data_IF_900549317045
#
_entry.id   IF_900549317045
#
_cell.length_a   1.000
_cell.length_b   1.000
_cell.length_c   1.000
_cell.angle_alpha   90.00
_cell.angle_beta   90.00
_cell.angle_gamma   90.00
#
_symmetry.space_group_name_H-M   'P 1'
#
loop_
_entity.id
_entity.type
_entity.pdbx_description
1 polymer ?
#
# COMPACT_ATOMS: atom_id res chain seq x y z
N UNK A 1 -34.25 -31.98 3.20
CA UNK A 1 -33.88 -31.04 1.66
C UNK A 1 -34.15 -29.50 2.25
N UNK A 2 -33.21 -28.73 2.27
CA UNK A 2 -33.20 -26.99 2.27
C UNK A 2 -32.48 -26.62 1.13
N UNK A 3 -33.31 -25.47 0.16
CA UNK A 3 -32.59 -25.41 -1.22
C UNK A 3 -31.44 -24.57 -1.06
N UNK A 4 -30.33 -25.14 -1.77
CA UNK A 4 -29.37 -24.16 -1.88
C UNK A 4 -29.67 -22.63 -2.47
N UNK A 5 -29.63 -21.26 -1.76
CA UNK A 5 -29.78 -20.13 -2.32
C UNK A 5 -28.91 -19.68 -3.25
N UNK A 6 -29.80 -18.95 -4.27
CA UNK A 6 -28.68 -18.19 -5.54
C UNK A 6 -27.72 -17.66 -5.20
N UNK A 7 -27.22 -17.33 -4.39
CA UNK A 7 -26.10 -16.38 -3.68
C UNK A 7 -25.06 -17.42 -4.08
N UNK A 8 -23.97 -18.28 -4.04
CA UNK A 8 -23.14 -18.40 -4.26
C UNK A 8 -22.91 -18.20 -5.78
N UNK A 9 -23.74 -18.38 -6.79
CA UNK A 9 -23.58 -18.27 -8.46
C UNK A 9 -23.61 -17.55 -9.40
N UNK A 10 -23.36 -16.26 -8.77
CA UNK A 10 -23.09 -14.84 -9.51
C UNK A 10 -21.54 -14.17 -9.41
N UNK A 11 -20.70 -15.20 -10.02
CA UNK A 11 -19.35 -14.69 -10.44
C UNK A 11 -19.63 -14.51 -11.81
N UNK A 12 -19.13 -13.15 -12.40
CA UNK A 12 -18.94 -13.14 -13.85
C UNK A 12 -20.06 -12.11 -14.07
N UNK A 13 -19.48 -11.32 -14.65
CA UNK A 13 -19.96 -9.84 -15.93
C UNK A 13 -20.62 -8.42 -15.81
N UNK A 14 -19.58 -7.98 -16.68
CA UNK A 14 -19.97 -6.24 -17.16
C UNK A 14 -20.09 -5.20 -16.29
N UNK A 15 -19.89 -3.69 -17.04
CA UNK A 15 -19.57 -3.38 -18.22
C UNK A 15 -20.13 -2.12 -18.05
N UNK A 16 -19.42 -1.03 -18.42
CA UNK A 16 -19.62 0.53 -18.71
C UNK A 16 -20.32 1.40 -18.12
N UNK A 17 -19.90 2.66 -18.37
CA UNK A 17 -19.64 3.50 -19.29
C UNK A 17 -18.87 5.29 -19.06
N UNK A 18 -18.21 5.57 -19.26
CA UNK A 18 -18.04 6.62 -19.92
C UNK A 18 -18.90 8.12 -19.72
N UNK A 19 -18.43 9.40 -18.81
CA UNK A 19 -18.30 10.56 -18.64
C UNK A 19 -17.42 11.95 -18.77
N UNK A 20 -16.90 12.57 -19.62
CA UNK A 20 -15.61 13.26 -19.39
C UNK A 20 -15.98 14.85 -19.35
N UNK A 21 -15.10 15.35 -18.68
CA UNK A 21 -14.82 16.75 -18.51
C UNK A 21 -13.70 16.88 -17.64
N UNK A 22 -12.65 17.55 -18.54
CA UNK A 22 -11.92 18.68 -18.70
C UNK A 22 -11.44 19.85 -17.62
N UNK A 23 -10.35 20.31 -17.35
CA UNK A 23 -9.38 20.76 -17.85
C UNK A 23 -7.83 21.20 -17.71
N UNK A 24 -6.74 20.54 -18.46
CA UNK A 24 -5.56 21.52 -18.78
C UNK A 24 -4.80 21.76 -17.42
N UNK A 25 -3.58 21.11 -17.12
CA UNK A 25 -2.41 21.60 -17.07
C UNK A 25 -1.04 21.15 -18.01
N UNK A 26 -0.79 21.82 -18.63
CA UNK A 26 0.57 22.19 -19.85
C UNK A 26 1.58 21.49 -18.76
N UNK A 27 2.23 20.43 -19.83
CA UNK A 27 3.93 20.49 -19.15
C UNK A 27 4.68 20.43 -20.51
N UNK A 28 5.49 21.57 -20.36
CA UNK A 28 6.85 21.94 -21.17
C UNK A 28 7.86 20.63 -20.82
N UNK A 29 8.58 20.30 -21.77
CA UNK A 29 9.38 19.03 -21.81
C UNK A 29 10.84 19.68 -21.50
N UNK A 30 11.31 19.05 -20.51
CA UNK A 30 13.06 18.76 -20.63
C UNK A 30 13.79 19.16 -19.59
N UNK A 31 14.30 18.22 -18.32
CA UNK A 31 15.36 18.24 -17.96
C UNK A 31 15.41 16.49 -17.44
N UNK A 32 16.56 16.10 -17.93
CA UNK A 32 16.88 14.32 -18.10
C UNK A 32 17.60 14.32 -16.33
N UNK A 33 17.21 14.31 -15.46
CA UNK A 33 18.10 13.88 -14.01
C UNK A 33 18.30 12.78 -14.08
N UNK A 34 19.18 12.37 -13.68
CA UNK A 34 20.13 11.10 -13.53
C UNK A 34 19.60 9.88 -12.45
N UNK A 35 19.88 9.09 -13.52
CA UNK A 35 19.16 7.87 -12.58
C UNK A 35 19.71 7.25 -11.46
N UNK A 36 18.88 7.77 -10.37
CA UNK A 36 18.61 7.60 -9.16
C UNK A 36 18.48 5.49 -8.78
N UNK A 37 18.63 5.01 -8.04
CA UNK A 37 18.00 3.03 -8.24
C UNK A 37 16.69 3.54 -8.43
N UNK A 38 16.18 2.75 -9.51
CA UNK A 38 14.81 2.91 -10.27
C UNK A 38 13.97 2.46 -9.65
N UNK A 39 12.87 4.02 -8.60
CA UNK A 39 12.14 3.45 -7.82
C UNK A 39 11.09 2.28 -8.32
N UNK A 40 10.98 1.58 -7.76
CA UNK A 40 10.08 0.09 -8.35
C UNK A 40 8.66 0.68 -8.89
N UNK A 41 8.19 0.67 -10.03
CA UNK A 41 7.32 0.81 -11.21
C UNK A 41 5.94 0.12 -10.55
N UNK A 42 5.24 1.15 -9.86
CA UNK A 42 3.53 0.53 -9.99
C UNK A 42 2.68 -0.34 -11.17
N UNK A 43 2.73 -1.21 -11.12
CA UNK A 43 1.80 -1.75 -12.23
C UNK A 43 0.56 -2.07 -11.93
N UNK A 44 -0.15 -1.08 -12.21
CA UNK A 44 -1.74 -1.68 -12.32
C UNK A 44 -2.33 -2.54 -13.18
N UNK A 45 -3.39 -2.93 -13.30
CA UNK A 45 -3.62 -4.01 -14.30
C UNK A 45 -4.85 -2.58 -15.27
N UNK A 46 -4.62 -2.55 -16.83
CA UNK A 46 -5.29 -1.86 -17.84
C UNK A 46 -6.79 -1.59 -17.04
N UNK A 47 -7.24 0.26 -17.52
CA UNK A 47 -8.15 0.64 -16.77
C UNK A 47 -9.49 -0.13 -17.53
N UNK A 48 -9.70 -0.39 -18.55
CA UNK A 48 -10.98 -1.35 -19.11
C UNK A 48 -10.19 -3.13 -18.74
N UNK A 49 -9.28 -3.50 -18.05
CA UNK A 49 -10.20 -5.18 -18.11
C UNK A 49 -10.30 -5.47 -17.31
N UNK A 50 -11.09 -6.48 -17.55
CA UNK A 50 -12.02 -7.09 -16.90
C UNK A 50 -11.23 -8.96 -16.93
N UNK A 51 -10.07 -9.15 -16.86
CA UNK A 51 -9.92 -10.43 -16.72
C UNK A 51 -9.06 -10.44 -15.37
N UNK A 52 -9.94 -11.26 -14.25
CA UNK A 52 -9.15 -12.31 -13.19
C UNK A 52 -8.02 -12.51 -13.14
N UNK A 53 -7.49 -13.06 -14.40
CA UNK A 53 -6.00 -13.58 -14.53
C UNK A 53 -5.27 -12.42 -14.48
N UNK A 54 -5.31 -11.14 -15.17
CA UNK A 54 -4.42 -10.24 -15.47
C UNK A 54 -4.46 -9.11 -13.89
N UNK A 55 -6.05 -8.64 -13.34
CA UNK A 55 -5.70 -8.74 -12.13
C UNK A 55 -5.00 -9.23 -11.06
N UNK A 56 -5.17 -10.56 -11.11
CA UNK A 56 -3.99 -11.81 -10.29
C UNK A 56 -2.78 -11.64 -10.26
N UNK A 57 -2.28 -11.30 -11.52
CA UNK A 57 -1.05 -11.30 -11.61
C UNK A 57 -0.43 -9.56 -11.41
N UNK A 58 -1.18 -8.85 -11.67
CA UNK A 58 -0.75 -7.48 -10.87
C UNK A 58 -0.67 -6.97 -9.60
N UNK A 59 -1.64 -7.72 -9.11
CA UNK A 59 -2.20 -7.62 -7.13
C UNK A 59 -1.00 -8.64 -6.57
N UNK A 60 -0.56 -9.57 -7.17
CA UNK A 60 0.54 -10.51 -6.56
C UNK A 60 1.85 -9.75 -6.56
N UNK A 61 1.81 -9.20 -7.95
CA UNK A 61 3.58 -8.49 -8.12
C UNK A 61 3.35 -7.30 -7.22
N UNK A 62 2.26 -6.78 -6.61
CA UNK A 62 2.14 -5.38 -5.91
C UNK A 62 2.18 -5.82 -4.62
N UNK A 63 1.39 -6.85 -4.14
CA UNK A 63 2.03 -7.15 -3.03
C UNK A 63 2.52 -7.80 -2.40
N UNK A 64 3.56 -8.42 -3.40
CA UNK A 64 4.77 -9.41 -3.17
C UNK A 64 5.85 -8.57 -3.06
N UNK A 65 5.80 -7.61 -3.95
CA UNK A 65 6.78 -6.19 -3.73
C UNK A 65 6.63 -5.56 -2.87
N UNK A 66 5.31 -5.01 -2.27
CA UNK A 66 5.36 -4.46 -0.61
C UNK A 66 5.54 -4.85 0.34
N UNK A 67 5.24 -6.25 0.56
CA UNK A 67 5.65 -6.96 1.79
C UNK A 67 7.28 -7.56 1.91
N UNK A 68 8.02 -7.89 -0.09
CA UNK A 68 9.49 -7.85 0.50
C UNK A 68 9.61 -6.59 0.88
N UNK A 69 9.45 -5.35 0.61
CA UNK A 69 10.24 -3.97 1.24
C UNK A 69 9.98 -3.90 2.69
N UNK A 70 8.58 -4.33 3.65
CA UNK A 70 8.18 -4.25 4.27
C UNK A 70 9.23 -5.26 5.27
N UNK A 71 9.53 -6.21 4.85
CA UNK A 71 10.69 -7.34 5.69
C UNK A 71 12.14 -7.06 5.46
N UNK A 72 12.83 -6.25 4.41
CA UNK A 72 13.90 -5.30 4.40
C UNK A 72 13.62 -4.17 5.26
N UNK A 73 12.84 -3.92 5.21
CA UNK A 73 12.76 -2.01 6.55
C UNK A 73 12.77 -2.87 7.85
N UNK A 74 12.13 -3.67 8.09
CA UNK A 74 11.94 -4.40 9.54
C UNK A 74 13.46 -4.81 9.53
N UNK A 75 14.18 -5.23 8.82
CA UNK A 75 15.36 -5.86 8.64
C UNK A 75 16.37 -4.99 9.10
N UNK A 76 16.37 -3.73 8.55
CA UNK A 76 16.74 -2.29 8.85
C UNK A 76 16.96 -1.45 10.04
N UNK A 77 15.69 -1.64 10.21
CA UNK A 77 15.08 -0.88 11.87
C UNK A 77 15.32 -1.62 12.73
N UNK A 78 15.96 -3.24 12.56
CA UNK A 78 16.39 -3.92 14.13
C UNK A 78 17.89 -3.98 14.22
N UNK A 79 18.80 -3.08 14.53
CA UNK A 79 19.91 -2.71 14.49
C UNK A 79 20.70 -3.59 15.87
N UNK A 80 21.94 -3.56 15.41
CA UNK A 80 22.58 -4.22 16.54
C UNK A 80 22.79 -5.93 17.12
N UNK A 81 23.64 -6.50 17.71
CA UNK A 81 23.06 -7.70 17.90
C UNK A 81 22.05 -8.50 18.78
N UNK A 82 21.60 -7.45 19.39
CA UNK A 82 20.45 -7.83 20.01
C UNK A 82 19.55 -8.56 19.62
N UNK A 83 18.90 -7.69 18.46
CA UNK A 83 18.26 -8.72 17.34
C UNK A 83 18.02 -9.38 16.09
N UNK A 84 19.12 -10.09 16.33
CA UNK A 84 20.29 -10.82 15.11
C UNK A 84 19.26 -11.56 14.93
N UNK A 85 18.19 -12.48 15.62
CA UNK A 85 17.48 -13.05 15.17
C UNK A 85 16.39 -13.21 14.69
N UNK A 86 15.30 -11.84 14.87
CA UNK A 86 14.67 -11.45 14.77
C UNK A 86 14.43 -10.29 13.07
N UNK A 87 15.74 -9.98 13.28
CA UNK A 87 16.67 -9.74 11.69
C UNK A 87 16.74 -10.23 10.72
N UNK A 88 17.07 -11.71 11.39
CA UNK A 88 17.92 -12.98 10.03
C UNK A 88 16.05 -13.10 9.71
N UNK A 89 15.07 -13.38 10.71
CA UNK A 89 13.90 -13.80 10.17
C UNK A 89 13.49 -12.78 9.23
N UNK A 90 13.43 -11.67 9.53
CA UNK A 90 13.08 -10.62 8.30
C UNK A 90 13.29 -10.74 6.90
N UNK A 91 15.05 -10.49 7.04
CA UNK A 91 15.90 -10.78 6.00
C UNK A 91 15.14 -12.23 5.31
N UNK A 92 15.07 -13.31 5.65
CA UNK A 92 14.53 -14.86 5.55
C UNK A 92 12.96 -14.53 4.65
N UNK A 93 12.24 -13.91 5.48
CA UNK A 93 11.05 -12.89 4.48
C UNK A 93 11.31 -12.21 3.24
N UNK A 94 12.19 -11.62 3.14
CA UNK A 94 12.72 -10.63 2.01
C UNK A 94 13.05 -11.45 1.26
N UNK A 95 14.20 -12.56 1.08
CA UNK A 95 14.03 -13.53 0.02
C UNK A 95 13.44 -13.91 -0.62
N UNK A 96 12.05 -14.49 0.67
CA UNK A 96 11.01 -15.27 0.11
C UNK A 96 10.14 -14.76 -0.95
N UNK A 97 9.87 -13.40 0.15
CA UNK A 97 8.76 -12.66 -1.20
C UNK A 97 9.88 -12.10 -2.45
N UNK A 98 10.54 -11.97 -2.91
CA UNK A 98 11.47 -11.46 -4.04
C UNK A 98 11.73 -12.61 -4.60
N UNK A 99 11.98 -14.06 -4.12
CA UNK A 99 11.27 -15.18 -4.92
C UNK A 99 10.47 -15.46 -5.84
N UNK A 100 9.12 -14.89 -4.83
CA UNK A 100 7.99 -15.03 -5.15
C UNK A 100 7.19 -14.18 -6.21
N UNK A 101 7.86 -12.61 -5.99
CA UNK A 101 8.06 -11.47 -6.92
C UNK A 101 8.33 -11.71 -8.11
N UNK A 102 9.53 -12.83 -8.72
CA UNK A 102 10.38 -13.50 -9.38
C UNK A 102 9.57 -14.28 -10.43
N UNK A 103 9.06 -14.80 -9.57
CA UNK A 103 7.50 -15.93 -9.80
C UNK A 103 6.68 -15.09 -10.78
N UNK A 104 5.85 -14.23 -9.71
CA UNK A 104 4.86 -13.27 -10.27
C UNK A 104 5.43 -12.78 -11.55
N UNK A 105 6.57 -12.19 -11.55
CA UNK A 105 6.51 -11.50 -13.10
C UNK A 105 6.74 -12.56 -14.08
N UNK A 106 7.77 -13.49 -14.24
CA UNK A 106 7.85 -14.68 -15.02
C UNK A 106 6.25 -15.34 -15.64
N UNK A 107 6.08 -15.94 -14.73
CA UNK A 107 4.84 -16.72 -14.99
C UNK A 107 3.64 -16.03 -15.84
N UNK A 108 3.07 -16.57 -16.92
CA UNK A 108 1.82 -16.50 -17.08
C UNK A 108 0.72 -17.17 -16.48
N UNK A 109 -0.38 -15.93 -16.18
CA UNK A 109 -1.48 -16.42 -15.33
C UNK A 109 -2.91 -16.56 -16.61
N UNK A 110 -3.61 -17.25 -16.15
CA UNK A 110 -4.59 -17.34 -17.20
C UNK A 110 -5.90 -18.19 -16.25
N UNK A 111 -7.06 -18.49 -16.30
CA UNK A 111 -7.65 -18.92 -16.15
C UNK A 111 -7.77 -20.68 -15.40
N UNK A 112 -6.56 -20.81 -15.56
CA UNK A 112 -6.61 -22.45 -15.17
C UNK A 112 -5.82 -22.18 -13.94
N UNK A 113 -4.89 -21.41 -14.17
CA UNK A 113 -3.67 -21.21 -13.12
C UNK A 113 -3.61 -20.34 -11.54
N UNK A 114 -4.41 -18.62 -12.21
CA UNK A 114 -4.82 -18.05 -11.29
C UNK A 114 -4.79 -18.01 -10.20
N UNK A 115 -5.82 -19.18 -9.60
CA UNK A 115 -6.86 -19.25 -8.39
C UNK A 115 -5.24 -20.53 -7.91
N UNK A 116 -4.85 -20.98 -8.35
CA UNK A 116 -3.40 -21.97 -7.33
C UNK A 116 -2.89 -20.69 -7.13
N UNK A 117 -1.96 -20.00 -7.90
CA UNK A 117 -1.24 -18.91 -7.84
C UNK A 117 -1.12 -17.81 -7.18
N UNK A 118 -2.44 -17.58 -7.02
CA UNK A 118 -2.99 -16.62 -5.28
C UNK A 118 -3.07 -17.10 -3.91
N UNK A 119 -3.13 -18.61 -4.35
CA UNK A 119 -3.50 -19.11 -2.45
C UNK A 119 -1.78 -19.41 -2.53
N UNK A 120 -0.72 -19.74 -3.52
CA UNK A 120 0.95 -19.50 -2.83
C UNK A 120 0.84 -18.47 -2.23
N UNK A 121 0.52 -17.31 -2.43
CA UNK A 121 0.71 -15.86 -2.40
C UNK A 121 0.09 -15.60 -1.19
N UNK A 122 -0.93 -16.18 -0.86
CA UNK A 122 -1.92 -16.58 0.67
C UNK A 122 -0.98 -16.70 1.51
N UNK A 123 -0.73 -18.19 1.12
CA UNK A 123 -0.16 -19.01 2.22
C UNK A 123 1.65 -18.30 1.99
N UNK A 124 2.20 -17.87 1.11
CA UNK A 124 3.89 -17.18 1.89
C UNK A 124 3.12 -15.92 3.06
N UNK A 125 1.95 -15.08 2.49
CA UNK A 125 1.75 -14.05 3.83
C UNK A 125 1.25 -14.53 5.13
N UNK A 126 0.98 -15.86 5.39
CA UNK A 126 0.45 -15.98 6.87
C UNK A 126 1.98 -15.87 7.53
N UNK A 127 2.85 -16.83 7.91
CA UNK A 127 4.10 -16.75 8.41
C UNK A 127 4.69 -15.46 8.69
N UNK A 128 4.55 -14.29 8.03
CA UNK A 128 5.08 -12.83 7.71
C UNK A 128 3.94 -12.48 8.67
N UNK A 129 2.53 -12.63 9.11
CA UNK A 129 1.55 -11.52 9.76
C UNK A 129 2.06 -11.70 10.97
N UNK A 130 2.29 -13.55 11.15
CA UNK A 130 2.40 -13.99 12.37
C UNK A 130 3.47 -13.84 12.95
N UNK A 131 4.69 -13.66 12.03
CA UNK A 131 5.86 -12.81 12.60
C UNK A 131 5.69 -11.49 13.12
N UNK A 132 4.91 -10.66 11.95
CA UNK A 132 4.34 -9.21 12.73
C UNK A 132 4.30 -9.35 13.96
N UNK A 133 2.67 -9.78 13.71
CA UNK A 133 2.34 -9.76 15.41
C UNK A 133 2.95 -10.23 16.52
N UNK A 134 3.48 -11.73 16.23
CA UNK A 134 4.43 -11.57 17.37
C UNK A 134 5.64 -10.21 18.38
N UNK A 135 6.41 -9.59 16.94
CA UNK A 135 7.34 -8.54 16.92
C UNK A 135 6.32 -7.68 17.47
N UNK A 136 5.27 -7.04 17.36
CA UNK A 136 4.42 -6.38 18.25
C UNK A 136 4.21 -6.50 19.32
N UNK A 137 3.79 -7.53 19.64
CA UNK A 137 3.52 -8.06 21.07
C UNK A 137 5.18 -7.83 21.99
N UNK A 138 6.09 -8.48 21.20
CA UNK A 138 7.12 -8.37 21.71
C UNK A 138 7.55 -6.67 22.33
N UNK A 139 7.20 -6.00 21.56
CA UNK A 139 7.92 -4.46 21.80
C UNK A 139 6.86 -3.96 22.31
N UNK A 140 5.99 -4.32 22.69
CA UNK A 140 4.27 -3.75 23.52
C UNK A 140 4.89 -4.25 24.90
N UNK A 141 5.54 -5.61 25.11
CA UNK A 141 5.83 -6.04 26.65
C UNK A 141 7.32 -5.71 26.71
N UNK A 142 7.83 -4.72 25.88
CA UNK A 142 9.19 -4.73 26.40
C UNK A 142 10.54 -5.62 26.35
N UNK A 143 10.19 -6.73 25.40
CA UNK A 143 10.81 -7.38 25.39
C UNK A 143 12.04 -7.42 23.96
N UNK A 144 11.75 -5.98 23.16
CA UNK A 144 12.64 -5.95 22.12
C UNK A 144 12.83 -4.40 22.28
N UNK A 145 13.43 -4.01 21.68
CA UNK A 145 13.84 -2.45 21.48
C UNK A 145 13.86 -2.20 20.13
N UNK A 146 12.78 -1.92 19.17
CA UNK A 146 13.26 -1.35 17.94
C UNK A 146 13.01 -0.03 17.52
N UNK A 147 13.16 0.15 16.06
CA UNK A 147 12.84 1.54 15.37
C UNK A 147 11.82 0.99 14.33
N UNK A 148 11.30 0.04 14.84
CA UNK A 148 9.87 0.02 14.03
C UNK A 148 8.46 0.53 14.76
N UNK A 149 8.24 1.15 14.24
CA UNK A 149 6.52 2.02 15.01
C UNK A 149 6.12 0.73 14.77
N UNK A 150 5.15 0.84 15.88
CA UNK A 150 3.84 -0.04 15.89
C UNK A 150 3.09 -0.36 14.81
N UNK A 151 2.45 0.79 14.09
CA UNK A 151 1.70 0.88 12.95
C UNK A 151 2.27 0.23 11.95
N UNK A 152 3.26 -0.59 11.96
CA UNK A 152 4.03 -1.39 10.59
C UNK A 152 2.80 -2.84 10.58
N UNK A 153 1.96 -2.76 11.88
CA UNK A 153 2.20 -4.22 12.42
C UNK A 153 0.16 -4.81 12.19
N UNK A 154 -0.50 -3.59 11.50
CA UNK A 154 -1.98 -3.82 11.02
C UNK A 154 -2.41 -3.80 10.17
N UNK A 155 -3.73 -4.13 9.51
CA UNK A 155 -4.30 -4.29 8.44
C UNK A 155 -5.15 -5.52 8.22
N UNK A 156 -6.16 -5.40 7.65
CA UNK A 156 -7.79 -6.32 7.18
C UNK A 156 -7.99 -5.82 6.27
N UNK A 157 -8.38 -6.79 5.03
CA UNK A 157 -9.05 -6.49 3.98
C UNK A 157 -10.59 -7.70 3.62
N UNK A 158 -11.22 -6.69 3.32
CA UNK A 158 -12.63 -6.91 2.08
C UNK A 158 -13.05 -6.06 1.07
N UNK A 159 -13.35 -6.85 -0.17
CA UNK A 159 -14.40 -5.83 -1.36
C UNK A 159 -15.64 -5.49 -1.20
N UNK A 160 -15.79 -3.98 -0.61
CA UNK A 160 -16.53 -3.27 -1.62
C UNK A 160 -16.03 -2.04 -0.88
N UNK A 161 -17.06 -0.71 -1.55
CA UNK A 161 -16.28 0.31 -1.58
C UNK A 161 -16.16 1.21 0.18
N UNK A 162 -16.93 0.88 0.97
CA UNK A 162 -16.58 1.22 2.28
C UNK A 162 -15.45 0.15 2.86
N UNK A 163 -15.48 -1.07 2.43
CA UNK A 163 -14.14 -1.93 3.00
C UNK A 163 -13.08 -1.26 2.58
N UNK A 164 -13.37 -0.68 1.32
CA UNK A 164 -11.88 -0.39 0.76
C UNK A 164 -11.39 1.63 1.17
N UNK A 165 -12.48 2.04 1.55
CA UNK A 165 -12.28 3.57 2.42
C UNK A 165 -11.48 2.54 3.85
N UNK A 166 -11.97 1.74 3.85
CA UNK A 166 -11.67 1.90 5.72
C UNK A 166 -10.74 1.39 5.80
N UNK A 167 -9.83 0.31 4.71
CA UNK A 167 -8.52 -0.18 4.98
C UNK A 167 -7.50 1.07 4.46
N UNK A 168 -7.62 1.31 3.76
CA UNK A 168 -6.93 2.62 3.08
C UNK A 168 -6.95 3.81 4.09
N UNK A 169 -7.99 4.19 4.18
CA UNK A 169 -8.13 5.30 5.33
C UNK A 169 -7.31 5.65 6.66
N UNK A 170 -7.31 3.90 6.74
CA UNK A 170 -6.42 3.48 7.83
C UNK A 170 -4.72 3.50 7.76
N UNK A 171 -4.53 3.09 6.57
CA UNK A 171 -3.14 2.91 6.33
C UNK A 171 -3.03 4.45 5.84
N UNK A 172 -3.32 5.41 5.24
CA UNK A 172 -3.24 6.52 4.81
C UNK A 172 -2.49 7.55 5.65
N UNK A 173 -4.10 6.86 7.40
CA UNK A 173 -3.47 8.20 8.24
C UNK A 173 -2.11 7.65 8.73
N UNK A 174 -2.01 5.67 8.79
CA UNK A 174 -1.08 5.50 9.46
C UNK A 174 0.51 6.15 9.31
N UNK A 175 0.59 6.11 7.39
CA UNK A 175 1.71 6.91 6.87
C UNK A 175 1.92 8.54 7.54
N UNK A 176 0.91 9.10 7.31
CA UNK A 176 0.62 10.06 7.54
C UNK A 176 1.32 10.43 8.80
N UNK A 177 0.89 9.54 9.81
CA UNK A 177 1.76 9.66 11.14
C UNK A 177 3.53 8.95 10.68
N UNK A 178 3.48 8.55 10.10
CA UNK A 178 5.15 7.98 9.68
C UNK A 178 5.27 9.25 9.97
N UNK A 179 5.31 9.52 8.48
CA UNK A 179 6.14 11.04 7.90
C UNK A 179 6.40 11.99 8.88
N UNK A 180 5.24 12.65 9.67
CA UNK A 180 5.23 13.45 11.03
C UNK A 180 6.11 13.03 11.75
N UNK A 181 6.36 11.64 12.28
CA UNK A 181 7.49 11.41 13.35
C UNK A 181 8.94 10.70 12.53
N UNK A 182 8.90 10.80 11.15
CA UNK A 182 10.33 10.79 10.72
C UNK A 182 11.24 11.94 10.20
N UNK A 183 10.24 13.04 9.76
CA UNK A 183 10.36 14.04 9.86
C UNK A 183 11.42 14.73 10.56
N UNK A 184 12.71 15.60 10.44
CA UNK A 184 13.52 16.56 11.37
C UNK A 184 12.13 17.23 11.99
N UNK A 185 12.14 17.56 13.11
CA UNK A 185 11.94 18.76 14.04
C UNK A 185 12.09 19.88 13.33
N UNK A 186 12.88 20.19 12.60
CA UNK A 186 13.22 21.69 12.11
C UNK A 186 11.93 21.58 10.70
N UNK A 187 11.62 20.66 9.80
CA UNK A 187 10.84 20.46 8.72
C UNK A 187 8.53 20.88 9.16
N UNK A 188 8.64 21.93 10.42
CA UNK A 188 7.52 22.10 10.65
C UNK A 188 6.42 22.12 9.72
N UNK A 189 6.36 22.86 8.47
CA UNK A 189 5.68 22.79 7.58
C UNK A 189 5.21 21.81 6.92
N UNK A 190 6.42 20.51 6.75
CA UNK A 190 5.84 19.13 6.29
C UNK A 190 5.46 18.55 7.63
N UNK A 191 5.80 19.09 8.63
CA UNK A 191 5.18 17.83 9.69
C UNK A 191 3.56 18.32 10.02
N UNK A 192 3.61 19.70 10.07
CA UNK A 192 2.12 19.79 10.24
C UNK A 192 0.74 19.19 9.20
N UNK A 193 1.86 19.53 7.50
CA UNK A 193 0.68 19.23 6.37
C UNK A 193 0.42 17.25 6.66
N UNK A 194 1.40 16.79 7.34
CA UNK A 194 1.32 14.98 7.25
C UNK A 194 0.52 15.03 8.34
N UNK A 195 0.69 15.61 9.71
CA UNK A 195 -0.70 15.35 10.71
C UNK A 195 -2.18 15.85 10.25
N UNK A 196 -2.27 16.95 9.41
CA UNK A 196 -3.77 17.41 8.94
C UNK A 196 -3.89 16.21 7.84
N UNK A 197 -2.97 15.48 7.23
CA UNK A 197 -3.13 14.41 6.24
C UNK A 197 -3.72 13.06 7.06
N UNK A 198 -3.17 12.76 8.15
CA UNK A 198 -3.52 11.76 8.92
C UNK A 198 -4.84 11.98 9.41
N UNK A 199 -5.16 13.25 10.22
CA UNK A 199 -6.92 13.82 10.48
C UNK A 199 -7.56 13.77 9.96
N UNK A 200 -7.48 14.18 8.03
CA UNK A 200 -8.44 13.84 7.48
C UNK A 200 -8.91 12.24 6.99
N UNK A 201 -7.67 11.58 6.99
CA UNK A 201 -8.07 10.17 6.56
C UNK A 201 -8.63 9.38 8.35
N UNK A 202 -8.09 9.72 8.88
CA UNK A 202 -9.56 9.45 10.59
C UNK A 202 -10.42 9.47 10.32
N UNK A 203 -10.93 10.72 9.71
CA UNK A 203 -11.99 11.03 9.36
C UNK A 203 -13.00 10.03 8.23
N UNK A 204 -12.14 9.67 7.26
CA UNK A 204 -12.73 8.63 6.70
C UNK A 204 -13.07 7.43 7.26
N UNK A 205 -12.72 7.04 8.33
CA UNK A 205 -12.60 5.43 9.34
C UNK A 205 -14.14 5.73 9.04
N UNK A 206 -15.06 4.46 8.77
CA UNK A 206 -16.58 4.67 8.04
C UNK A 206 -16.68 3.74 9.09
N UNK A 207 -15.91 3.43 10.64
CA UNK A 207 -16.29 3.05 11.88
C UNK A 207 -17.63 2.54 12.29
N UNK A 208 -18.65 3.58 11.80
CA UNK A 208 -20.42 3.08 11.75
C UNK A 208 -20.66 3.88 10.21
N UNK A 209 -21.40 2.63 10.29
CA UNK A 209 -21.79 2.63 8.90
C UNK A 209 -22.95 3.09 8.26
N UNK A 210 -23.34 4.48 9.24
CA UNK A 210 -24.02 5.50 9.31
C UNK A 210 -24.20 7.01 8.54
N UNK A 211 -22.67 7.02 8.14
CA UNK A 211 -22.06 7.82 7.16
C UNK A 211 -22.29 7.58 5.81
N UNK A 212 -22.89 8.58 5.14
CA UNK A 212 -22.79 8.34 3.55
C UNK A 212 -21.30 8.21 3.37
N UNK A 213 -21.20 7.30 1.91
CA UNK A 213 -19.41 6.75 1.46
C UNK A 213 -19.07 7.94 1.25
N UNK A 214 -17.65 8.10 1.72
CA UNK A 214 -16.97 9.70 0.44
C UNK A 214 -16.86 9.07 -0.44
N UNK A 215 -17.44 10.28 -1.82
CA UNK A 215 -17.33 9.90 -2.86
C UNK A 215 -16.50 10.90 -3.45
N UNK A 216 -16.50 12.12 -3.89
CA UNK A 216 -15.28 12.92 -4.11
C UNK A 216 -14.89 13.50 -3.09
N UNK A 217 -15.16 13.54 -2.24
CA UNK A 217 -14.09 14.28 -0.75
C UNK A 217 -12.83 13.38 -1.02
N UNK A 218 -12.74 11.63 -0.32
CA UNK A 218 -12.13 11.08 -0.45
C UNK A 218 -11.01 10.84 -1.28
N UNK A 219 -11.26 11.50 -2.79
CA UNK A 219 -10.97 11.38 -4.17
C UNK A 219 -9.65 12.22 -4.01
N UNK A 220 -10.35 13.47 -3.52
CA UNK A 220 -9.61 14.82 -3.62
C UNK A 220 -8.34 14.72 -3.00
N UNK A 221 -8.94 14.26 -1.27
CA UNK A 221 -7.48 14.11 -0.02
C UNK A 221 -6.22 12.93 -0.56
N UNK A 222 -7.02 12.03 -1.46
CA UNK A 222 -5.98 11.35 -2.15
C UNK A 222 -5.19 11.61 -3.05
N UNK A 223 -5.40 12.18 -3.91
CA UNK A 223 -5.14 13.37 -5.09
C UNK A 223 -3.79 14.29 -4.25
N UNK A 224 -4.61 15.31 -3.34
CA UNK A 224 -3.53 15.99 -2.43
C UNK A 224 -2.46 15.35 -1.55
N UNK A 225 -2.93 14.43 -0.80
CA UNK A 225 -1.89 13.36 -0.42
C UNK A 225 -1.13 12.42 -1.50
N UNK A 226 -1.38 12.16 -2.17
CA UNK A 226 0.04 12.05 -3.86
C UNK A 226 0.81 12.71 -3.62
N UNK A 227 0.37 14.29 -3.85
CA UNK A 227 0.96 15.31 -4.39
C UNK A 227 2.40 15.95 -3.34
N UNK A 228 1.61 15.71 -1.90
CA UNK A 228 2.66 15.90 -0.96
C UNK A 228 3.30 14.58 -0.80
N UNK A 229 3.38 13.03 -0.80
CA UNK A 229 3.78 12.59 -1.31
C UNK A 229 5.04 12.17 -2.13
N UNK A 230 4.46 12.99 -3.55
CA UNK A 230 5.88 12.99 -4.48
C UNK A 230 6.46 14.73 -4.24
N UNK A 231 6.63 15.24 -3.58
CA UNK A 231 7.27 16.30 -3.05
C UNK A 231 8.22 15.56 -2.20
N UNK A 232 7.69 14.87 -1.10
CA UNK A 232 8.24 14.17 -0.11
C UNK A 232 9.44 13.17 -0.42
N UNK A 233 9.00 12.50 -1.25
CA UNK A 233 10.04 11.57 -2.16
C UNK A 233 10.91 12.11 -2.95
N UNK A 234 10.98 12.88 -3.51
CA UNK A 234 11.74 13.71 -4.64
C UNK A 234 12.98 14.79 -3.76
N UNK A 235 12.22 15.36 -2.44
CA UNK A 235 12.91 15.99 -1.96
C UNK A 235 13.69 15.32 -0.77
N UNK A 236 13.79 14.05 -0.28
CA UNK A 236 14.11 13.12 0.22
C UNK A 236 15.52 12.62 -0.67
N UNK A 237 14.32 12.38 -1.75
CA UNK A 237 15.85 11.92 -2.41
C UNK A 237 16.86 12.44 -3.24
N UNK A 238 16.58 13.69 -3.14
CA UNK A 238 17.27 15.18 -3.40
C UNK A 238 18.04 15.74 -2.34
N UNK A 239 17.87 14.92 -1.34
CA UNK A 239 18.66 15.81 0.41
C UNK A 239 18.38 16.51 0.62
N UNK A 240 17.37 17.55 -0.04
CA UNK A 240 16.82 18.67 0.61
C UNK A 240 15.81 18.76 1.56
N UNK A 241 15.23 17.65 2.05
CA UNK A 241 14.46 17.48 3.11
C UNK A 241 15.48 16.64 4.30
N UNK A 242 15.02 17.43 5.48
CA UNK A 242 15.89 16.70 6.55
C UNK A 242 15.27 15.61 6.86
N UNK A 243 15.22 14.18 7.59
CA UNK A 243 14.48 13.00 7.72
C UNK A 243 15.42 11.68 7.92
N UNK A 244 14.92 11.10 8.46
CA UNK A 244 15.18 9.59 9.07
C UNK A 244 14.89 8.67 7.91
N UNK A 245 14.04 9.50 6.77
CA UNK A 245 12.97 8.49 6.11
C UNK A 245 13.68 7.94 5.22
N UNK A 246 14.07 6.41 4.83
CA UNK A 246 14.83 5.57 3.85
C UNK A 246 14.13 6.43 2.28
N UNK A 247 14.49 6.25 1.30
CA UNK A 247 14.22 6.94 0.06
C UNK A 247 13.07 6.10 -0.74
N UNK A 248 13.56 4.32 -0.48
CA UNK A 248 12.84 3.23 -0.86
C UNK A 248 11.25 3.55 0.24
N UNK A 249 12.05 4.31 1.38
CA UNK A 249 10.50 3.56 2.10
C UNK A 249 9.17 4.74 1.99
N UNK A 250 9.67 6.13 1.59
CA UNK A 250 9.00 7.43 0.74
C UNK A 250 8.38 7.20 -1.00
N UNK A 251 9.28 6.34 -1.25
CA UNK A 251 8.58 5.61 -2.85
C UNK A 251 7.55 4.63 -2.57
N UNK A 252 7.53 3.70 -1.30
CA UNK A 252 6.74 2.65 -1.05
C UNK A 252 5.27 3.41 -0.57
N UNK A 253 5.63 4.01 0.51
CA UNK A 253 3.99 5.30 1.06
C UNK A 253 3.57 5.50 -0.12
N UNK A 254 4.32 6.21 -0.74
CA UNK A 254 3.45 6.86 -2.23
C UNK A 254 3.04 6.14 -3.31
N UNK A 255 3.28 4.25 -3.60
CA UNK A 255 2.93 3.41 -4.18
C UNK A 255 1.62 2.99 -3.79
N UNK A 256 1.77 2.56 -2.51
CA UNK A 256 0.63 2.48 -1.50
C UNK A 256 -0.64 3.57 -2.33
N UNK A 257 -0.28 5.06 -1.63
CA UNK A 257 -1.24 6.15 -2.43
C UNK A 257 -2.08 5.98 -3.10
N UNK A 258 -1.22 5.67 -4.38
CA UNK A 258 -1.25 5.78 -5.55
C UNK A 258 -2.41 4.31 -5.98
N UNK A 259 -2.18 3.04 -5.28
CA UNK A 259 -2.91 1.86 -5.46
C UNK A 259 -4.42 2.25 -4.96
N UNK A 260 -4.42 3.02 -3.49
CA UNK A 260 -5.57 3.27 -3.33
C UNK A 260 -6.45 3.98 -4.40
N UNK A 261 -6.15 5.45 -4.44
CA UNK A 261 -7.23 5.60 -5.87
C UNK A 261 -7.24 5.21 -6.98
N UNK A 262 -6.19 4.48 -7.71
CA UNK A 262 -6.78 3.40 -8.31
C UNK A 262 -8.19 2.68 -8.07
N UNK A 263 -7.82 1.71 -6.94
CA UNK A 263 -9.08 0.92 -6.32
C UNK A 263 -10.33 1.60 -5.98
N UNK A 264 -10.61 3.57 -5.66
CA UNK A 264 -11.66 4.32 -5.79
C UNK A 264 -11.64 4.30 -6.96
N UNK A 265 -11.27 4.51 -7.76
CA UNK A 265 -11.33 4.70 -9.28
C UNK A 265 -12.34 3.38 -9.52
N UNK A 266 -12.06 2.28 -9.56
CA UNK A 266 -12.47 0.87 -9.98
C UNK A 266 -13.62 0.62 -9.01
N UNK A 267 -13.98 0.75 -7.65
CA UNK A 267 -14.77 0.77 -7.15
C UNK A 267 -15.85 1.77 -6.63
N UNK A 268 -15.58 3.11 -6.81
CA UNK A 268 -16.71 4.37 -6.29
C UNK A 268 -17.25 4.62 -7.10
N UNK A 269 -17.25 3.91 -8.85
CA UNK A 269 -17.86 3.95 -10.05
C UNK A 269 -18.95 3.53 -10.04
N UNK A 270 -19.46 2.41 -9.56
CA UNK A 270 -20.76 1.85 -8.85
C UNK A 270 -21.88 2.13 -8.67
N UNK A 271 -22.18 3.31 -8.65
CA UNK A 271 -24.04 3.86 -8.56
C UNK A 271 -24.30 4.59 -9.99
#
# INVERSE_FOLDING_TARGET
MSMFSRREMMKFGGMGLIGVWGQNLSATPGSRSQAGPSNPVLLLPPADSTDPAVHSKTENMFWAEVMMEHASFFATLMPGPLLATERAQAESFQRSFQDHLGRAKTTTLDRNNYAAFNRSTVELMKPFIEYKQRMLEAQNSGRIRTLVFSLFFGGDVSISYGEVVDFWSAIMSDHSELIAHLLDPQEQELISQALDASAVFQGFKLGNHARPLPGGEIFLATEELIDFETVLEEGIGAGKIKSVIHPILAAHIRRESLKFIDELKRTGNKT
#
